data_IF_481601148177
#
_entry.id   IF_481601148177
#
_cell.length_a   1.000
_cell.length_b   1.000
_cell.length_c   1.000
_cell.angle_alpha   90.00
_cell.angle_beta   90.00
_cell.angle_gamma   90.00
#
_symmetry.space_group_name_H-M   'P 1'
#
loop_
_entity.id
_entity.type
_entity.pdbx_description
1 polymer ?
2 non-polymer ?
3 non-polymer ?
4 non-polymer ?
5 non-polymer ?
6 non-polymer ?
7 water ?
#
# COMPACT_ATOMS: atom_id res chain seq x y z
N UNK A 39 22.70 2.50 -11.37
CA UNK A 39 21.21 2.46 -11.33
C UNK A 39 20.69 1.84 -10.05
N UNK A 40 19.37 1.93 -9.82
CA UNK A 40 18.78 1.37 -8.61
C UNK A 40 18.87 -0.16 -8.57
N UNK A 41 19.04 -0.71 -7.37
CA UNK A 41 19.03 -2.16 -7.17
C UNK A 41 17.69 -2.76 -7.59
N UNK A 42 16.61 -2.03 -7.28
CA UNK A 42 15.24 -2.48 -7.48
C UNK A 42 14.43 -1.33 -8.13
N UNK A 43 14.57 -1.15 -9.46
CA UNK A 43 13.91 -0.05 -10.17
C UNK A 43 12.39 0.01 -9.97
N UNK A 44 11.77 -1.14 -9.81
CA UNK A 44 10.31 -1.25 -9.63
C UNK A 44 9.72 -0.56 -8.41
N UNK A 45 10.57 -0.27 -7.42
CA UNK A 45 10.14 0.51 -6.26
C UNK A 45 10.72 1.92 -6.26
N UNK A 46 11.08 2.42 -7.44
CA UNK A 46 11.57 3.80 -7.58
C UNK A 46 10.50 4.87 -7.35
N UNK A 47 9.24 4.49 -7.46
CA UNK A 47 8.12 5.40 -7.24
C UNK A 47 7.79 5.53 -5.75
N UNK A 48 7.80 6.75 -5.23
CA UNK A 48 7.43 7.00 -3.84
C UNK A 48 6.01 6.52 -3.54
N UNK A 49 5.09 6.69 -4.48
CA UNK A 49 3.70 6.27 -4.27
C UNK A 49 3.58 4.75 -4.13
N UNK A 50 4.29 4.01 -4.99
CA UNK A 50 4.33 2.55 -4.86
C UNK A 50 4.94 2.14 -3.52
N UNK A 51 6.00 2.83 -3.10
CA UNK A 51 6.62 2.55 -1.81
C UNK A 51 5.64 2.81 -0.66
N UNK A 52 4.91 3.92 -0.71
CA UNK A 52 3.92 4.24 0.33
C UNK A 52 2.83 3.17 0.39
N UNK A 53 2.36 2.72 -0.77
CA UNK A 53 1.33 1.68 -0.85
C UNK A 53 1.75 0.39 -0.17
N UNK A 54 3.05 0.09 -0.18
CA UNK A 54 3.58 -1.14 0.42
C UNK A 54 3.38 -1.19 1.93
N UNK A 55 3.15 -0.03 2.56
CA UNK A 55 2.99 0.06 4.02
C UNK A 55 1.55 -0.13 4.53
N UNK A 56 0.68 -0.71 3.71
CA UNK A 56 -0.73 -0.83 4.09
C UNK A 56 -0.94 -1.60 5.41
N UNK A 57 -0.05 -2.55 5.71
CA UNK A 57 -0.14 -3.32 6.95
C UNK A 57 1.09 -3.08 7.85
N UNK A 58 1.62 -1.86 7.81
CA UNK A 58 2.74 -1.45 8.66
C UNK A 58 2.28 -1.45 10.13
N UNK A 59 3.05 -2.10 11.04
CA UNK A 59 2.65 -2.18 12.45
C UNK A 59 2.99 -0.98 13.32
N UNK A 60 3.74 0.00 12.79
CA UNK A 60 4.25 1.12 13.58
C UNK A 60 3.85 2.49 13.01
N UNK A 61 2.57 2.65 12.66
CA UNK A 61 2.09 3.87 12.00
C UNK A 61 2.46 5.16 12.76
N UNK A 62 2.13 5.22 14.04
CA UNK A 62 2.41 6.42 14.86
C UNK A 62 3.90 6.57 15.13
N UNK A 63 4.56 5.44 15.37
CA UNK A 63 5.95 5.42 15.84
C UNK A 63 6.95 5.81 14.76
N UNK A 64 6.77 5.25 13.57
CA UNK A 64 7.62 5.57 12.42
C UNK A 64 6.73 5.64 11.19
N UNK A 65 6.27 6.86 10.84
CA UNK A 65 5.29 7.05 9.77
C UNK A 65 5.72 6.49 8.41
N UNK A 66 4.85 5.69 7.77
CA UNK A 66 5.05 5.23 6.39
C UNK A 66 5.42 6.35 5.42
N UNK A 67 4.81 7.52 5.57
CA UNK A 67 5.07 8.65 4.70
C UNK A 67 6.56 9.05 4.73
N UNK A 68 7.14 9.03 5.93
CA UNK A 68 8.56 9.36 6.08
C UNK A 68 9.45 8.24 5.53
N UNK A 69 9.07 6.99 5.80
CA UNK A 69 9.82 5.83 5.29
C UNK A 69 9.84 5.81 3.77
N UNK A 70 8.67 5.97 3.15
CA UNK A 70 8.56 5.97 1.68
C UNK A 70 9.37 7.12 1.05
N UNK A 71 9.26 8.30 1.64
CA UNK A 71 10.01 9.47 1.16
C UNK A 71 11.53 9.22 1.21
N UNK A 72 11.96 8.43 2.19
CA UNK A 72 13.39 8.13 2.38
C UNK A 72 13.86 6.92 1.57
N UNK A 73 13.03 6.45 0.63
CA UNK A 73 13.41 5.39 -0.29
C UNK A 73 13.00 3.99 0.12
N UNK A 74 12.35 3.85 1.27
CA UNK A 74 12.06 2.53 1.83
C UNK A 74 10.68 2.02 1.46
N UNK A 75 10.58 0.72 1.21
CA UNK A 75 9.30 0.04 1.12
C UNK A 75 9.24 -1.05 2.19
N UNK A 76 8.03 -1.41 2.61
CA UNK A 76 7.82 -2.46 3.58
C UNK A 76 7.92 -3.83 2.90
N UNK A 77 8.75 -4.70 3.47
CA UNK A 77 8.90 -6.05 2.93
C UNK A 77 7.66 -6.90 3.19
N UNK A 78 6.84 -6.49 4.16
CA UNK A 78 5.65 -7.24 4.55
C UNK A 78 5.90 -8.17 5.73
N UNK A 79 7.15 -8.27 6.17
CA UNK A 79 7.52 -9.11 7.31
C UNK A 79 7.99 -8.24 8.48
N UNK A 80 7.32 -8.39 9.62
CA UNK A 80 7.62 -7.61 10.82
C UNK A 80 7.74 -6.11 10.45
N UNK A 81 8.76 -5.42 10.94
CA UNK A 81 9.00 -4.02 10.57
C UNK A 81 10.20 -3.88 9.63
N UNK A 82 10.48 -4.94 8.87
CA UNK A 82 11.58 -4.95 7.93
C UNK A 82 11.23 -4.11 6.71
N UNK A 83 12.07 -3.11 6.44
CA UNK A 83 11.96 -2.29 5.25
C UNK A 83 13.25 -2.36 4.45
N UNK A 84 13.18 -1.90 3.20
CA UNK A 84 14.34 -1.93 2.32
C UNK A 84 14.33 -0.76 1.35
N UNK A 85 15.50 -0.21 1.10
CA UNK A 85 15.65 0.88 0.14
C UNK A 85 15.68 0.33 -1.27
N UNK A 86 14.89 0.93 -2.16
CA UNK A 86 14.82 0.48 -3.55
C UNK A 86 16.14 0.66 -4.29
N UNK A 87 16.95 1.63 -3.85
CA UNK A 87 18.15 1.99 -4.60
C UNK A 87 19.38 1.20 -4.20
N UNK A 88 19.75 1.24 -2.91
CA UNK A 88 20.91 0.52 -2.41
C UNK A 88 20.56 -0.88 -1.93
N UNK A 89 19.27 -1.18 -1.82
CA UNK A 89 18.77 -2.49 -1.34
C UNK A 89 19.15 -2.77 0.12
N UNK A 90 19.47 -1.71 0.86
CA UNK A 90 19.81 -1.84 2.27
C UNK A 90 18.55 -2.07 3.09
N UNK A 91 18.56 -3.09 3.93
CA UNK A 91 17.40 -3.42 4.77
C UNK A 91 17.60 -2.93 6.19
N UNK A 92 16.50 -2.44 6.80
CA UNK A 92 16.50 -2.03 8.20
C UNK A 92 15.27 -2.59 8.91
N UNK A 93 15.46 -3.00 10.16
CA UNK A 93 14.35 -3.48 10.99
C UNK A 93 14.57 -3.03 12.44
N UNK A 94 13.71 -3.48 13.34
CA UNK A 94 13.80 -3.12 14.77
C UNK A 94 13.78 -1.60 14.94
N UNK A 95 12.81 -0.96 14.30
CA UNK A 95 12.63 0.49 14.40
C UNK A 95 12.16 0.88 15.78
N UNK A 96 12.71 1.98 16.29
CA UNK A 96 12.31 2.54 17.57
C UNK A 96 11.44 3.77 17.35
N UNK A 97 10.53 4.04 18.28
CA UNK A 97 9.64 5.18 18.14
C UNK A 97 10.48 6.46 17.98
N UNK A 98 10.10 7.28 17.00
CA UNK A 98 10.81 8.51 16.73
C UNK A 98 12.06 8.38 15.88
N UNK A 99 12.43 7.16 15.49
CA UNK A 99 13.51 6.96 14.53
C UNK A 99 13.20 7.77 13.28
N UNK A 100 14.21 8.44 12.74
CA UNK A 100 14.03 9.25 11.55
C UNK A 100 14.57 8.47 10.36
N UNK A 101 13.68 8.08 9.43
CA UNK A 101 14.11 7.25 8.28
C UNK A 101 15.31 7.77 7.51
N UNK A 102 15.35 9.07 7.19
CA UNK A 102 16.50 9.64 6.46
C UNK A 102 17.79 9.51 7.27
N UNK A 103 17.71 9.79 8.58
CA UNK A 103 18.86 9.67 9.47
C UNK A 103 19.40 8.24 9.49
N UNK A 104 18.49 7.26 9.64
CA UNK A 104 18.89 5.86 9.67
C UNK A 104 19.48 5.44 8.33
N UNK A 105 18.93 5.95 7.23
CA UNK A 105 19.45 5.67 5.88
C UNK A 105 20.92 6.11 5.75
N UNK A 106 21.21 7.32 6.22
CA UNK A 106 22.57 7.89 6.13
C UNK A 106 23.54 7.24 7.12
N UNK A 107 23.03 6.91 8.30
CA UNK A 107 23.79 6.21 9.33
C UNK A 107 24.31 4.87 8.83
N UNK A 108 23.44 4.05 8.26
CA UNK A 108 23.75 2.67 7.92
C UNK A 108 24.20 2.46 6.47
N UNK A 109 23.72 3.30 5.56
CA UNK A 109 24.02 3.17 4.13
C UNK A 109 24.45 4.49 3.51
N UNK A 110 25.55 5.08 4.02
CA UNK A 110 25.98 6.40 3.58
C UNK A 110 26.40 6.50 2.10
N UNK A 111 26.68 5.36 1.46
CA UNK A 111 27.06 5.33 0.05
C UNK A 111 25.90 5.28 -0.93
N UNK A 112 24.67 5.21 -0.42
CA UNK A 112 23.49 5.16 -1.28
C UNK A 112 23.35 6.41 -2.14
N UNK A 113 23.23 6.24 -3.46
CA UNK A 113 23.19 7.38 -4.37
C UNK A 113 21.83 8.08 -4.37
N UNK A 114 20.76 7.35 -4.09
CA UNK A 114 19.44 7.95 -3.87
C UNK A 114 19.47 8.91 -2.67
N UNK A 115 20.03 8.45 -1.55
CA UNK A 115 20.26 9.29 -0.38
C UNK A 115 21.09 10.52 -0.74
N UNK A 116 22.17 10.33 -1.47
CA UNK A 116 23.03 11.44 -1.87
C UNK A 116 22.25 12.44 -2.73
N UNK A 117 21.57 11.95 -3.76
CA UNK A 117 20.82 12.83 -4.67
C UNK A 117 19.74 13.62 -3.93
N UNK A 118 19.06 12.95 -3.00
CA UNK A 118 17.92 13.52 -2.28
C UNK A 118 18.33 14.50 -1.20
N UNK A 119 19.32 14.10 -0.38
CA UNK A 119 19.69 14.85 0.83
C UNK A 119 21.01 15.61 0.77
N UNK A 120 21.91 15.22 -0.14
CA UNK A 120 23.18 15.91 -0.32
C UNK A 120 24.27 15.40 0.62
N UNK A 121 25.51 15.71 0.28
CA UNK A 121 26.66 15.17 1.01
C UNK A 121 26.82 15.76 2.41
N UNK A 122 26.49 17.04 2.59
CA UNK A 122 26.63 17.70 3.89
C UNK A 122 25.76 17.03 4.94
N UNK A 123 24.54 16.67 4.56
CA UNK A 123 23.61 15.96 5.44
C UNK A 123 24.19 14.63 5.89
N UNK A 124 24.75 13.88 4.94
CA UNK A 124 25.32 12.55 5.22
C UNK A 124 26.54 12.71 6.13
N UNK A 125 27.40 13.66 5.80
CA UNK A 125 28.61 13.94 6.59
C UNK A 125 28.30 14.31 8.04
N UNK A 126 27.26 15.11 8.25
CA UNK A 126 26.87 15.55 9.59
C UNK A 126 26.37 14.41 10.47
N UNK A 127 25.74 13.41 9.87
CA UNK A 127 25.31 12.22 10.60
C UNK A 127 26.50 11.31 10.96
N UNK A 128 27.56 11.38 10.17
CA UNK A 128 28.80 10.63 10.43
C UNK A 128 29.91 11.53 10.96
N UNK B 39 -13.70 0.24 13.35
CA UNK B 39 -13.01 1.31 12.57
C UNK B 39 -12.51 0.83 11.21
N UNK B 40 -11.95 1.75 10.40
CA UNK B 40 -11.41 1.36 9.10
C UNK B 40 -10.27 0.37 9.24
N UNK B 41 -10.32 -0.72 8.48
CA UNK B 41 -9.33 -1.78 8.60
C UNK B 41 -7.95 -1.29 8.18
N UNK B 42 -7.90 -0.56 7.08
CA UNK B 42 -6.65 -0.08 6.50
C UNK B 42 -6.75 1.42 6.20
N UNK B 43 -6.65 2.27 7.24
CA UNK B 43 -6.90 3.70 7.10
C UNK B 43 -6.11 4.37 5.97
N UNK B 44 -4.84 4.02 5.83
CA UNK B 44 -3.98 4.59 4.80
C UNK B 44 -4.48 4.35 3.38
N UNK B 45 -5.19 3.24 3.19
CA UNK B 45 -5.76 2.90 1.89
C UNK B 45 -7.13 3.55 1.64
N UNK B 46 -7.48 4.56 2.45
CA UNK B 46 -8.64 5.40 2.16
C UNK B 46 -8.41 6.30 0.94
N UNK B 47 -7.16 6.49 0.57
CA UNK B 47 -6.80 7.22 -0.64
C UNK B 47 -7.00 6.30 -1.85
N UNK B 48 -7.92 6.67 -2.74
CA UNK B 48 -8.14 5.90 -3.97
C UNK B 48 -6.87 5.83 -4.81
N UNK B 49 -6.10 6.92 -4.85
CA UNK B 49 -4.85 6.92 -5.59
C UNK B 49 -3.86 5.88 -5.04
N UNK B 50 -3.77 5.77 -3.72
CA UNK B 50 -2.92 4.75 -3.11
C UNK B 50 -3.44 3.34 -3.36
N UNK B 51 -4.77 3.16 -3.33
CA UNK B 51 -5.35 1.87 -3.67
C UNK B 51 -4.97 1.49 -5.09
N UNK B 52 -5.04 2.44 -6.02
CA UNK B 52 -4.69 2.17 -7.40
C UNK B 52 -3.20 1.81 -7.55
N UNK B 53 -2.34 2.51 -6.81
CA UNK B 53 -0.90 2.22 -6.80
C UNK B 53 -0.59 0.78 -6.39
N UNK B 54 -1.39 0.22 -5.48
CA UNK B 54 -1.19 -1.14 -4.98
C UNK B 54 -1.27 -2.23 -6.08
N UNK B 55 -1.93 -1.88 -7.19
CA UNK B 55 -2.10 -2.78 -8.32
C UNK B 55 -0.94 -2.74 -9.34
N UNK B 56 0.19 -2.15 -8.97
CA UNK B 56 1.37 -2.14 -9.86
C UNK B 56 1.77 -3.56 -10.29
N UNK B 57 1.50 -4.54 -9.42
CA UNK B 57 1.84 -5.95 -9.64
C UNK B 57 0.60 -6.84 -9.75
N UNK B 58 -0.52 -6.26 -10.20
CA UNK B 58 -1.74 -7.01 -10.49
C UNK B 58 -1.40 -8.12 -11.50
N UNK B 59 -1.85 -9.37 -11.25
CA UNK B 59 -1.44 -10.44 -12.16
C UNK B 59 -1.83 -10.18 -13.61
N UNK B 60 -0.97 -10.59 -14.52
CA UNK B 60 -1.22 -10.41 -15.95
C UNK B 60 -2.31 -11.36 -16.46
N UNK B 61 -2.64 -12.35 -15.63
CA UNK B 61 -3.73 -13.29 -15.91
C UNK B 61 -5.10 -12.78 -15.42
N UNK B 62 -5.12 -11.67 -14.68
CA UNK B 62 -6.36 -11.19 -14.05
C UNK B 62 -7.40 -10.74 -15.08
N UNK B 63 -8.67 -10.70 -14.66
CA UNK B 63 -9.79 -10.49 -15.58
C UNK B 63 -10.66 -9.28 -15.26
N UNK B 64 -10.31 -8.53 -14.21
CA UNK B 64 -11.03 -7.33 -13.79
C UNK B 64 -10.01 -6.21 -13.55
N UNK B 65 -10.26 -5.01 -14.09
CA UNK B 65 -9.25 -3.95 -14.07
C UNK B 65 -9.04 -3.26 -12.71
N UNK B 66 -7.77 -2.98 -12.36
CA UNK B 66 -7.43 -2.21 -11.18
C UNK B 66 -8.25 -0.94 -10.97
N UNK B 67 -8.45 -0.16 -12.04
CA UNK B 67 -9.15 1.11 -11.93
C UNK B 67 -10.53 0.94 -11.29
N UNK B 68 -11.28 -0.06 -11.75
CA UNK B 68 -12.62 -0.35 -11.19
C UNK B 68 -12.55 -0.88 -9.77
N UNK B 69 -11.57 -1.74 -9.50
CA UNK B 69 -11.42 -2.32 -8.17
C UNK B 69 -11.09 -1.23 -7.15
N UNK B 70 -10.14 -0.35 -7.48
CA UNK B 70 -9.77 0.74 -6.59
C UNK B 70 -10.95 1.68 -6.30
N UNK B 71 -11.74 1.97 -7.32
CA UNK B 71 -12.91 2.85 -7.18
C UNK B 71 -13.97 2.27 -6.23
N UNK B 72 -14.01 0.95 -6.09
CA UNK B 72 -14.96 0.29 -5.20
C UNK B 72 -14.39 0.00 -3.80
N UNK B 73 -13.26 0.63 -3.47
CA UNK B 73 -12.68 0.55 -2.13
C UNK B 73 -11.63 -0.54 -1.95
N UNK B 74 -11.36 -1.30 -3.00
CA UNK B 74 -10.44 -2.44 -2.92
C UNK B 74 -9.02 -2.04 -3.26
N UNK B 75 -8.07 -2.65 -2.58
CA UNK B 75 -6.65 -2.54 -2.92
C UNK B 75 -6.04 -3.95 -2.96
N UNK B 76 -4.96 -4.08 -3.72
CA UNK B 76 -4.29 -5.36 -3.94
C UNK B 76 -3.39 -5.70 -2.75
N UNK B 77 -3.47 -6.94 -2.26
CA UNK B 77 -2.63 -7.37 -1.13
C UNK B 77 -1.21 -7.73 -1.54
N UNK B 78 -0.96 -7.87 -2.84
CA UNK B 78 0.35 -8.25 -3.36
C UNK B 78 0.48 -9.74 -3.64
N UNK B 79 -0.61 -10.48 -3.51
CA UNK B 79 -0.60 -11.94 -3.68
C UNK B 79 -1.75 -12.36 -4.59
N UNK B 80 -1.42 -13.05 -5.69
CA UNK B 80 -2.41 -13.46 -6.69
C UNK B 80 -3.31 -12.27 -7.04
N UNK B 81 -4.60 -12.48 -7.27
CA UNK B 81 -5.51 -11.37 -7.54
C UNK B 81 -6.37 -11.03 -6.32
N UNK B 82 -5.78 -11.26 -5.14
CA UNK B 82 -6.45 -10.99 -3.87
C UNK B 82 -6.52 -9.50 -3.62
N UNK B 83 -7.71 -9.01 -3.27
CA UNK B 83 -7.88 -7.63 -2.87
C UNK B 83 -8.63 -7.57 -1.54
N UNK B 84 -8.49 -6.46 -0.82
CA UNK B 84 -9.30 -6.21 0.37
C UNK B 84 -9.87 -4.81 0.34
N UNK B 85 -11.04 -4.63 0.93
CA UNK B 85 -11.61 -3.31 1.13
C UNK B 85 -10.89 -2.61 2.27
N UNK B 86 -10.47 -1.37 2.03
CA UNK B 86 -9.73 -0.60 3.02
C UNK B 86 -10.55 -0.37 4.29
N UNK B 87 -11.88 -0.37 4.17
CA UNK B 87 -12.73 -0.08 5.32
C UNK B 87 -13.17 -1.33 6.08
N UNK B 88 -13.82 -2.28 5.41
CA UNK B 88 -14.39 -3.45 6.09
C UNK B 88 -13.47 -4.68 6.17
N UNK B 89 -12.31 -4.63 5.51
CA UNK B 89 -11.34 -5.75 5.46
C UNK B 89 -11.73 -6.86 4.45
N UNK B 90 -12.95 -6.83 3.96
CA UNK B 90 -13.49 -7.90 3.13
C UNK B 90 -12.55 -8.24 1.98
N UNK B 91 -12.18 -9.51 1.88
CA UNK B 91 -11.23 -9.98 0.87
C UNK B 91 -11.91 -10.76 -0.23
N UNK B 92 -11.50 -10.51 -1.48
CA UNK B 92 -11.98 -11.26 -2.64
C UNK B 92 -10.84 -11.57 -3.61
N UNK B 93 -10.88 -12.75 -4.22
CA UNK B 93 -9.91 -13.15 -5.25
C UNK B 93 -10.62 -13.93 -6.35
N UNK B 94 -9.86 -14.44 -7.31
CA UNK B 94 -10.40 -15.20 -8.43
C UNK B 94 -11.49 -14.42 -9.14
N UNK B 95 -11.16 -13.17 -9.45
CA UNK B 95 -12.06 -12.28 -10.18
C UNK B 95 -12.25 -12.82 -11.59
N UNK B 96 -13.50 -12.85 -12.03
CA UNK B 96 -13.84 -13.39 -13.34
C UNK B 96 -14.31 -12.27 -14.27
N UNK B 97 -14.08 -12.46 -15.56
CA UNK B 97 -14.53 -11.53 -16.59
C UNK B 97 -16.00 -11.20 -16.33
N UNK B 98 -16.31 -9.90 -16.31
CA UNK B 98 -17.69 -9.45 -16.11
C UNK B 98 -18.07 -9.17 -14.67
N UNK B 99 -17.23 -9.59 -13.72
CA UNK B 99 -17.46 -9.23 -12.32
C UNK B 99 -17.44 -7.72 -12.18
N UNK B 100 -18.42 -7.19 -11.44
CA UNK B 100 -18.46 -5.76 -11.15
C UNK B 100 -18.05 -5.55 -9.69
N UNK B 101 -16.90 -4.89 -9.45
CA UNK B 101 -16.42 -4.70 -8.09
C UNK B 101 -17.45 -4.19 -7.06
N UNK B 102 -18.25 -3.19 -7.42
CA UNK B 102 -19.27 -2.67 -6.48
C UNK B 102 -20.29 -3.74 -6.15
N UNK B 103 -20.73 -4.48 -7.17
CA UNK B 103 -21.71 -5.53 -6.99
C UNK B 103 -21.18 -6.63 -6.08
N UNK B 104 -19.92 -7.03 -6.31
CA UNK B 104 -19.30 -8.06 -5.47
C UNK B 104 -19.09 -7.56 -4.04
N UNK B 105 -18.75 -6.29 -3.88
CA UNK B 105 -18.62 -5.67 -2.55
C UNK B 105 -19.94 -5.84 -1.78
N UNK B 106 -21.05 -5.56 -2.46
CA UNK B 106 -22.38 -5.66 -1.86
C UNK B 106 -22.79 -7.11 -1.62
N UNK B 107 -22.51 -7.98 -2.60
CA UNK B 107 -22.82 -9.40 -2.47
C UNK B 107 -22.24 -9.98 -1.18
N UNK B 108 -20.94 -9.73 -0.97
CA UNK B 108 -20.19 -10.43 0.05
C UNK B 108 -20.06 -9.68 1.37
N UNK B 109 -20.06 -8.35 1.32
CA UNK B 109 -19.85 -7.52 2.51
C UNK B 109 -20.93 -6.44 2.66
N UNK B 110 -22.20 -6.87 2.75
CA UNK B 110 -23.31 -5.90 2.80
C UNK B 110 -23.30 -5.00 4.03
N UNK B 111 -22.54 -5.37 5.07
CA UNK B 111 -22.44 -4.55 6.28
C UNK B 111 -21.40 -3.44 6.22
N UNK B 112 -20.67 -3.35 5.10
CA UNK B 112 -19.62 -2.36 4.97
C UNK B 112 -20.14 -0.91 4.96
N UNK B 113 -19.59 -0.09 5.84
CA UNK B 113 -20.02 1.30 5.97
C UNK B 113 -19.55 2.17 4.80
N UNK B 114 -18.40 1.87 4.23
CA UNK B 114 -17.95 2.52 2.99
C UNK B 114 -18.90 2.24 1.83
N UNK B 115 -19.26 0.97 1.65
CA UNK B 115 -20.27 0.57 0.66
C UNK B 115 -21.59 1.31 0.87
N UNK B 116 -22.08 1.32 2.11
CA UNK B 116 -23.34 1.98 2.45
C UNK B 116 -23.32 3.46 2.12
N UNK B 117 -22.24 4.13 2.53
CA UNK B 117 -22.14 5.56 2.27
C UNK B 117 -22.03 5.85 0.78
N UNK B 118 -21.37 4.94 0.04
CA UNK B 118 -21.15 5.14 -1.38
C UNK B 118 -22.36 4.83 -2.25
N UNK B 119 -23.10 3.78 -1.90
CA UNK B 119 -24.18 3.25 -2.75
C UNK B 119 -25.58 3.31 -2.15
N UNK B 120 -25.69 3.36 -0.83
CA UNK B 120 -26.99 3.38 -0.16
C UNK B 120 -27.53 1.98 0.10
N UNK B 121 -28.49 1.88 1.01
CA UNK B 121 -29.01 0.59 1.45
C UNK B 121 -29.83 -0.13 0.36
N UNK B 122 -30.59 0.62 -0.41
CA UNK B 122 -31.44 0.05 -1.45
C UNK B 122 -30.63 -0.76 -2.46
N UNK B 123 -29.49 -0.22 -2.86
CA UNK B 123 -28.58 -0.87 -3.80
C UNK B 123 -28.13 -2.23 -3.25
N UNK B 124 -27.74 -2.22 -1.98
CA UNK B 124 -27.27 -3.44 -1.32
C UNK B 124 -28.41 -4.46 -1.23
N UNK B 125 -29.57 -4.04 -0.74
CA UNK B 125 -30.72 -4.94 -0.61
C UNK B 125 -31.13 -5.57 -1.94
N UNK B 126 -31.20 -4.74 -2.99
CA UNK B 126 -31.59 -5.20 -4.32
C UNK B 126 -30.68 -6.34 -4.82
N UNK B 127 -29.39 -6.19 -4.60
CA UNK B 127 -28.42 -7.22 -4.99
C UNK B 127 -28.69 -8.54 -4.25
N UNK B 128 -29.01 -8.44 -2.97
CA UNK B 128 -29.33 -9.64 -2.18
C UNK B 128 -30.71 -10.21 -2.49
N UNK B 129 -31.61 -9.36 -2.97
CA UNK B 129 -32.96 -9.80 -3.34
C UNK B 129 -32.99 -10.44 -4.73
N UNK B 130 -32.23 -9.88 -5.67
CA UNK B 130 -32.23 -10.39 -7.04
C UNK B 130 -31.54 -11.76 -7.11
N UNK B 131 -30.52 -11.92 -6.27
CA UNK B 131 -29.76 -13.17 -6.22
C UNK B 131 -30.46 -14.17 -5.30
X LIG C 1 19.46 3.52 -0.07
X LIG D 1 18.37 -7.25 10.02
X LIG D 1 18.32 -6.60 8.99
X LIG D 1 17.23 -6.86 7.97
X LIG D 1 16.47 -5.76 7.58
X LIG D 1 15.45 -5.91 6.62
X LIG D 1 15.22 -7.15 6.06
X LIG D 1 15.99 -8.25 6.44
X LIG D 1 15.73 -9.49 5.86
X LIG D 1 17.00 -8.10 7.39
X LIG D 1 17.75 -9.24 7.75
X LIG D 1 17.49 -10.48 7.16
X LIG D 1 16.48 -10.60 6.22
X LIG D 1 19.20 -5.63 8.71
X LIG D 1 20.14 -5.07 9.66
X LIG D 1 20.36 -3.59 9.35
X LIG D 1 21.71 -3.44 8.70
X LIG D 1 22.44 -4.77 8.85
X LIG D 1 21.49 -5.76 9.51
X LIG D 1 22.42 -2.31 9.41
X LIG D 1 21.77 -2.23 10.78
X LIG D 1 20.42 -2.78 10.58
X LIG D 1 19.33 -2.59 11.33
X LIG D 1 18.24 -3.01 10.96
X LIG D 1 19.41 -1.85 12.63
X LIG D 1 19.62 -2.80 13.82
X LIG D 1 20.96 -3.51 13.67
X LIG D 1 18.51 -3.86 13.87
X LIG D 1 19.65 -2.03 15.13
X LIG D 1 18.19 -1.06 12.80
X LIG D 1 18.16 0.19 13.27
X LIG D 1 19.17 0.81 13.57
X LIG D 1 16.80 0.79 13.45
X LIG D 1 16.25 1.32 12.13
X LIG D 1 16.82 1.85 14.45
X LIG D 1 17.05 1.51 15.85
X LIG E 1 -15.95 -2.77 2.39
X LIG F 1 -0.21 -5.11 -5.82
X LIG G 1 -10.36 -16.60 -1.03
X LIG G 1 -10.52 -15.55 -0.41
X LIG G 1 -9.38 -14.58 -0.13
X LIG G 1 -9.55 -13.25 -0.50
X LIG G 1 -8.56 -12.29 -0.25
X LIG G 1 -7.38 -12.68 0.39
X LIG G 1 -7.23 -14.02 0.77
X LIG G 1 -6.04 -14.40 1.39
X LIG G 1 -8.22 -14.97 0.51
X LIG G 1 -8.01 -16.30 0.91
X LIG G 1 -6.83 -16.67 1.53
X LIG G 1 -5.84 -15.73 1.78
X LIG G 1 -11.71 -15.20 0.06
X LIG G 1 -12.97 -15.84 -0.28
X LIG G 1 -14.03 -14.77 -0.49
X LIG G 1 -15.09 -14.96 0.56
X LIG G 1 -14.90 -16.37 1.10
X LIG G 1 -13.45 -16.73 0.85
X LIG G 1 -16.43 -14.79 -0.11
X LIG G 1 -16.18 -15.13 -1.57
X LIG G 1 -14.74 -14.98 -1.76
X LIG G 1 -14.08 -14.97 -2.94
X LIG G 1 -12.95 -14.55 -3.04
X LIG G 1 -14.79 -15.52 -4.15
X LIG G 1 -14.38 -16.96 -4.45
X LIG G 1 -14.80 -17.88 -3.30
X LIG G 1 -12.87 -17.09 -4.66
X LIG G 1 -15.10 -17.45 -5.71
X LIG G 1 -14.54 -14.64 -5.28
X LIG G 1 -15.50 -14.12 -6.04
X LIG G 1 -16.70 -14.30 -5.84
X LIG G 1 -15.08 -13.28 -7.21
X LIG G 1 -14.98 -11.81 -6.81
X LIG G 1 -16.00 -13.45 -8.32
X LIG G 1 -16.12 -14.73 -8.99
X LIG H 1 -26.00 -16.15 -1.20
X LIG H 1 -26.54 -15.88 -2.49
X LIG H 1 -24.58 -15.61 -1.04
X LIG H 1 -24.31 -15.40 0.45
X LIG H 1 -23.03 -14.84 0.71
X LIG H 1 -23.62 -16.68 -1.58
X LIG H 1 -23.59 -17.85 -0.77
X LIG H 1 -24.46 -14.30 -1.73
X LIG H 1 -25.33 -13.22 -1.25
X LIG H 1 -25.82 -12.36 -2.42
X LIG H 1 -26.59 -13.15 -3.30
X LIG H 1 -23.15 -13.87 -2.25
X LIG H 1 -22.96 -14.31 -3.70
X LIG H 1 -24.02 -13.83 -4.53
X LIG I 1 1.14 -3.22 -2.49
X LIG I 1 2.53 -3.28 -2.14
X LIG I 1 0.62 -4.64 -2.75
X LIG I 1 0.49 -4.89 -4.16
X LIG J 1 -19.84 -7.73 6.44
X LIG J 1 -20.97 -7.54 5.59
X LIG J 1 -19.16 -6.40 6.69
X LIG J 1 -17.83 -6.44 6.17
#
# INVERSE_FOLDING_TARGET
>A
MGSSHHHHHHSSGEVPRGSHMLETEEEEEEGAGATLSRGPAFPGMGSEELRLASFYDWPLTAEVPPELLAAAGFFHTGHQDKVRCFFCYGGLQSWKRGDDPWTEHAKWFPGCQFLLRSKGQEYINNIHLTHSL
>B
MGSSHHHHHHSSGEVPRGSHMLETEEEEEEGAGATLSRGPAFPGMGSEELRLASFYDWPLTAEVPPELLAAAGFFHTGHQDKVRCFFCYGGLQSWKRGDDPWTEHAKWFPGCQFLLRSKGQEYINNIHLTHSL
>C hetero
1 ZN ZN
>D hetero
1 G13 O25 C24 C26 C27 C28 C29 C30 C32 C31 C35 C34 C33 N23 C20 C16 C17 C22 C21 C18 C19 N15 C13 O14 C8 C9 C12 C11 C10 N7 C5 O6 C3 C4 N2 C1
>E hetero
1 ZN ZN
>F hetero
1 LI LI
>G hetero
1 G13 O25 C24 C26 C27 C28 C29 C30 C32 C31 C35 C34 C33 N23 C20 C16 C17 C22 C21 C18 C19 N15 C13 O14 C8 C9 C12 C11 C10 N7 C5 O6 C3 C4 N2 C1
>H hetero
1 BTB C1 O1 C2 C3 O3 C4 O4 N C5 C6 O6 C7 C8 O8
>I hetero
1 EDO C1 O1 C2 O2
>J hetero
1 EDO C1 O1 C2 O2
#
